data_IF_730831155053
#
_entry.id   IF_730831155053
#
_cell.length_a   1.000
_cell.length_b   1.000
_cell.length_c   1.000
_cell.angle_alpha   90.00
_cell.angle_beta   90.00
_cell.angle_gamma   90.00
#
_symmetry.space_group_name_H-M   'P 1'
#
loop_
_entity.id
_entity.type
_entity.pdbx_description
1 polymer ?
#
# COMPACT_ATOMS: atom_id res chain seq x y z
N UNK A 1 -25.64 -10.78 10.17
CA UNK A 1 -24.35 -11.13 9.46
C UNK A 1 -24.44 -11.41 7.96
N UNK A 2 -25.72 -10.84 7.54
CA UNK A 2 -25.87 -10.98 5.80
C UNK A 2 -25.62 -9.31 5.70
N UNK A 3 -25.92 -8.59 6.11
CA UNK A 3 -25.92 -7.23 6.11
C UNK A 3 -24.15 -6.71 6.21
N UNK A 4 -23.47 -7.43 7.43
CA UNK A 4 -22.29 -7.44 7.12
C UNK A 4 -21.24 -7.45 6.13
N UNK A 5 -21.98 -8.60 5.15
CA UNK A 5 -20.59 -9.43 4.12
C UNK A 5 -21.43 -8.24 3.10
N UNK A 6 -22.33 -7.55 2.89
CA UNK A 6 -22.98 -7.07 1.86
C UNK A 6 -22.15 -5.72 1.90
N UNK A 7 -21.94 -5.18 3.11
CA UNK A 7 -20.94 -3.91 3.53
C UNK A 7 -19.62 -4.52 3.30
N UNK A 8 -18.85 -5.28 3.58
CA UNK A 8 -17.55 -5.27 3.29
C UNK A 8 -17.26 -6.06 1.53
N UNK A 9 -18.05 -6.78 1.11
CA UNK A 9 -18.38 -6.48 -0.65
C UNK A 9 -18.51 -5.39 -1.19
N UNK A 10 -19.21 -4.33 -0.12
CA UNK A 10 -19.21 -2.39 -0.87
C UNK A 10 -17.54 -2.30 -0.63
N UNK A 11 -17.20 -2.23 0.17
CA UNK A 11 -16.03 -1.59 0.62
C UNK A 11 -15.00 -2.66 -0.15
N UNK A 12 -14.65 -3.53 -0.48
CA UNK A 12 -13.98 -4.13 -1.73
C UNK A 12 -13.69 -3.67 -2.63
N UNK A 13 -14.92 -3.32 -3.30
CA UNK A 13 -15.24 -2.37 -5.01
C UNK A 13 -14.13 -1.22 -4.71
N UNK A 14 -13.97 -0.37 -3.69
CA UNK A 14 -13.91 1.31 -3.69
C UNK A 14 -12.68 1.11 -3.30
N UNK A 15 -11.47 0.12 -2.63
CA UNK A 15 -10.15 0.14 -2.67
C UNK A 15 -9.02 0.01 -3.88
N UNK A 16 -8.35 0.66 -4.42
CA UNK A 16 -7.77 0.66 -5.85
C UNK A 16 -6.46 -0.71 -5.97
N UNK A 17 -7.31 -1.57 -5.83
CA UNK A 17 -6.83 -2.78 -6.15
C UNK A 17 -7.67 -4.07 -7.02
N UNK A 18 -7.76 -4.67 -7.44
CA UNK A 18 -8.00 -5.36 -8.45
C UNK A 18 -8.99 -6.49 -7.54
N UNK A 19 -10.13 -6.31 -7.63
CA UNK A 19 -11.35 -7.21 -7.05
C UNK A 19 -11.15 -8.61 -6.68
N UNK A 20 -10.57 -9.29 -7.66
CA UNK A 20 -9.83 -10.84 -7.58
C UNK A 20 -9.22 -11.11 -6.37
N UNK A 21 -8.08 -10.28 -6.15
CA UNK A 21 -7.32 -10.53 -5.05
C UNK A 21 -7.72 -10.37 -4.01
N UNK A 22 -8.74 -9.31 -3.69
CA UNK A 22 -9.44 -8.56 -2.24
C UNK A 22 -10.45 -9.61 -2.29
N UNK A 23 -10.98 -10.21 -3.06
CA UNK A 23 -12.09 -11.23 -2.66
C UNK A 23 -11.76 -12.71 -1.83
N UNK A 24 -9.81 -13.13 -2.12
CA UNK A 24 -9.26 -13.98 -1.48
C UNK A 24 -8.75 -13.55 -0.43
N UNK A 25 -8.94 -12.35 0.14
CA UNK A 25 -8.30 -11.37 1.04
C UNK A 25 -8.73 -12.28 2.53
N UNK A 26 -8.49 -12.55 3.82
CA UNK A 26 -9.59 -12.53 4.99
C UNK A 26 -10.05 -10.96 5.37
N UNK A 27 -11.26 -10.87 6.21
CA UNK A 27 -11.89 -9.57 6.49
C UNK A 27 -10.77 -8.72 7.52
N UNK A 28 -9.86 -9.15 8.29
CA UNK A 28 -8.85 -8.14 8.93
C UNK A 28 -7.99 -7.82 7.71
N UNK A 29 -7.57 -7.97 6.64
CA UNK A 29 -6.58 -7.75 5.79
C UNK A 29 -7.61 -6.60 4.53
N UNK A 30 -8.64 -6.93 4.69
CA UNK A 30 -9.38 -6.00 3.46
C UNK A 30 -8.94 -4.51 4.69
N UNK A 31 -10.59 -4.89 6.00
CA UNK A 31 -10.12 -3.56 6.89
C UNK A 31 -8.64 -3.09 6.72
N UNK A 32 -7.75 -3.39 6.96
CA UNK A 32 -6.35 -2.98 6.94
C UNK A 32 -6.15 -2.51 6.01
N UNK A 33 -6.05 -2.41 4.63
CA UNK A 33 -5.76 -2.26 3.61
C UNK A 33 -6.74 -0.76 3.21
N UNK A 34 -7.69 -0.84 3.37
CA UNK A 34 -8.61 0.23 3.80
C UNK A 34 -8.31 1.40 4.36
N UNK A 35 -8.47 0.98 5.42
CA UNK A 35 -7.53 2.10 6.52
C UNK A 35 -5.92 2.51 6.06
N UNK A 36 -5.47 1.65 5.72
CA UNK A 36 -3.96 2.00 5.09
C UNK A 36 -4.80 3.42 3.82
N UNK A 37 -5.13 2.76 2.77
CA UNK A 37 -5.56 3.74 1.52
C UNK A 37 -6.31 5.03 1.68
N UNK A 38 -7.00 4.82 3.38
CA UNK A 38 -7.29 6.32 3.82
C UNK A 38 -6.42 7.15 4.23
N UNK A 39 -5.57 6.37 5.28
CA UNK A 39 -4.34 7.22 5.59
C UNK A 39 -3.35 7.63 4.46
N UNK A 40 -3.27 7.08 3.85
CA UNK A 40 -2.23 7.86 2.55
C UNK A 40 -2.97 8.56 1.58
N UNK A 41 -4.29 8.27 1.11
CA UNK A 41 -5.39 9.47 0.68
C UNK A 41 -5.03 11.05 1.34
N UNK A 42 -5.56 10.69 2.88
CA UNK A 42 -5.47 11.72 3.86
C UNK A 42 -3.99 12.30 3.69
N UNK A 43 -3.25 11.89 3.68
CA UNK A 43 -1.40 12.14 3.54
C UNK A 43 -1.44 13.30 2.27
N UNK A 44 -1.62 12.77 1.32
CA UNK A 44 -1.72 13.52 -0.05
C UNK A 44 -2.38 14.87 0.13
N UNK A 45 -3.96 14.59 0.68
CA UNK A 45 -5.23 15.54 0.56
C UNK A 45 -4.55 16.82 1.36
N UNK A 46 -3.95 16.73 2.82
CA UNK A 46 -2.80 17.31 3.82
C UNK A 46 -1.65 18.41 3.22
N UNK A 47 -1.13 17.58 2.27
CA UNK A 47 0.44 18.21 1.75
C UNK A 47 0.25 18.87 0.51
N UNK A 48 -0.72 18.58 -0.50
CA UNK A 48 -1.10 19.50 -1.82
C UNK A 48 -1.94 18.99 -2.41
N UNK A 49 -3.07 20.15 -2.78
CA UNK A 49 -4.35 19.68 -3.09
C UNK A 49 -4.28 19.13 -4.45
N UNK A 50 -3.16 19.90 -5.17
CA UNK A 50 -3.36 19.46 -6.84
C UNK A 50 -2.52 17.89 -7.21
N UNK A 51 -2.21 17.14 -5.79
CA UNK A 51 -1.79 15.70 -6.40
C UNK A 51 -2.84 15.15 -6.07
N UNK A 52 -4.39 15.29 -6.94
CA UNK A 52 -5.21 14.33 -6.76
C UNK A 52 -5.08 14.29 -8.02
N UNK A 53 -3.85 13.35 -8.38
CA UNK A 53 -3.75 12.53 -9.53
C UNK A 53 -4.67 11.47 -10.16
N UNK A 54 -5.51 11.70 -10.68
CA UNK A 54 -6.58 11.03 -11.59
C UNK A 54 -5.67 9.40 -11.81
N UNK A 55 -6.41 8.62 -11.41
CA UNK A 55 -6.36 7.71 -11.43
C UNK A 55 -7.26 7.25 -12.93
N UNK A 56 -6.23 7.86 -13.94
CA UNK A 56 -6.55 7.13 -15.38
C UNK A 56 -5.68 6.22 -15.76
N UNK A 57 -6.41 5.07 -15.79
CA UNK A 57 -5.70 3.83 -16.65
C UNK A 57 -5.23 3.89 -17.84
N UNK A 58 -4.03 4.69 -17.76
CA UNK A 58 -3.44 4.88 -19.79
C UNK A 58 -2.61 3.74 -19.28
N UNK A 59 -2.57 3.30 -20.45
CA UNK A 59 -1.28 1.82 -20.82
C UNK A 59 0.21 2.36 -20.67
N UNK A 60 0.08 3.95 -21.06
CA UNK A 60 1.36 4.90 -21.14
C UNK A 60 1.86 5.27 -19.92
N UNK A 61 1.04 4.76 -18.34
CA UNK A 61 1.44 5.37 -17.27
C UNK A 61 2.05 4.08 -16.77
N UNK A 62 1.06 2.89 -16.99
CA UNK A 62 2.14 1.47 -16.33
C UNK A 62 3.49 1.43 -17.22
N UNK A 63 3.49 1.77 -18.09
CA UNK A 63 4.84 1.65 -19.29
C UNK A 63 5.51 2.85 -18.12
N UNK A 64 5.32 4.08 -17.99
CA UNK A 64 6.28 4.49 -17.46
C UNK A 64 6.51 4.07 -16.19
N UNK A 65 5.52 3.52 -15.40
CA UNK A 65 5.68 3.06 -13.73
C UNK A 65 7.37 1.94 -13.99
N UNK A 66 6.93 1.41 -14.66
CA UNK A 66 7.83 -0.20 -14.85
C UNK A 66 9.33 0.43 -15.41
N UNK A 67 9.62 1.62 -15.88
CA UNK A 67 10.73 2.32 -16.41
C UNK A 67 11.64 3.03 -15.00
N UNK A 68 10.13 3.67 -14.37
CA UNK A 68 10.86 4.29 -13.01
C UNK A 68 11.63 3.35 -12.35
N UNK A 69 10.68 2.20 -11.87
CA UNK A 69 11.02 0.91 -10.77
C UNK A 69 12.46 0.30 -11.52
N UNK A 70 12.66 0.59 -13.07
CA UNK A 70 13.78 -0.27 -14.09
C UNK A 70 15.06 0.99 -13.83
N UNK A 71 14.87 1.83 -13.73
CA UNK A 71 15.75 3.40 -13.54
C UNK A 71 16.09 3.48 -11.82
N UNK A 72 15.57 3.23 -10.82
CA UNK A 72 15.52 3.47 -9.48
C UNK A 72 16.05 2.39 -9.16
N UNK A 73 16.11 0.82 -9.80
CA UNK A 73 16.88 -0.19 -9.69
C UNK A 73 16.41 -0.74 -8.46
N UNK A 74 15.29 -0.83 -7.37
CA UNK A 74 14.32 -0.58 -6.14
C UNK A 74 13.50 -0.61 -5.87
N UNK A 75 12.89 -0.25 -4.81
CA UNK A 75 11.46 -0.10 -4.64
C UNK A 75 11.43 1.13 -3.66
N UNK A 76 10.50 1.58 -3.58
CA UNK A 76 9.79 3.10 -2.66
C UNK A 76 8.61 2.14 -1.64
N UNK A 77 9.25 3.03 -0.34
CA UNK A 77 8.20 2.49 0.50
C UNK A 77 7.58 4.19 1.51
N UNK A 78 6.68 4.49 1.68
CA UNK A 78 6.13 5.64 2.56
C UNK A 78 5.48 5.07 4.21
N UNK A 79 6.14 5.72 5.14
CA UNK A 79 6.06 5.23 6.21
C UNK A 79 5.05 6.64 7.01
N UNK A 80 4.45 6.36 7.91
CA UNK A 80 4.06 6.76 8.87
C UNK A 80 5.04 7.42 9.97
N UNK A 81 4.89 8.58 11.05
CA UNK A 81 5.59 8.90 11.81
C UNK A 81 5.85 7.91 13.27
N UNK A 82 4.54 6.69 13.18
CA UNK A 82 4.52 5.57 13.62
C UNK A 82 5.06 4.08 13.34
N UNK A 83 5.64 4.08 12.24
CA UNK A 83 6.82 3.20 11.44
C UNK A 83 5.48 2.16 10.39
N UNK A 84 4.20 2.91 10.90
CA UNK A 84 3.57 2.01 9.91
C UNK A 84 3.66 2.49 8.26
N UNK A 85 3.40 1.10 7.53
CA UNK A 85 3.75 1.24 5.90
C UNK A 85 2.06 1.45 5.13
N UNK A 86 1.98 2.95 4.96
CA UNK A 86 1.34 3.36 3.91
C UNK A 86 1.35 3.87 2.37
N UNK A 87 2.55 3.20 1.91
CA UNK A 87 2.77 3.07 0.35
C UNK A 87 3.90 2.11 0.50
N UNK A 88 4.07 1.24 -0.40
CA UNK A 88 5.22 -0.30 -1.44
C UNK A 88 4.53 0.23 -2.36
N UNK A 89 6.03 -0.07 -3.23
CA UNK A 89 5.58 -0.41 -4.80
C UNK A 89 5.43 -1.64 -5.17
N UNK A 90 5.07 -1.63 -5.90
CA UNK A 90 4.09 -3.46 -6.54
C UNK A 90 5.92 -4.41 -6.82
N UNK A 91 6.60 -3.67 -7.25
CA UNK A 91 8.42 -4.54 -7.78
C UNK A 91 8.54 -5.12 -6.21
N UNK A 92 8.12 -4.89 -4.95
CA UNK A 92 8.96 -5.05 -3.74
C UNK A 92 9.34 -6.47 -3.91
N UNK A 93 7.61 -7.41 -4.31
CA UNK A 93 8.06 -8.92 -4.77
C UNK A 93 9.53 -9.62 -5.15
N UNK A 94 9.97 -8.46 -6.07
CA UNK A 94 11.09 -8.74 -7.15
C UNK A 94 12.55 -8.64 -6.23
N UNK A 95 12.30 -7.66 -5.10
CA UNK A 95 13.48 -7.86 -4.49
C UNK A 95 13.30 -8.17 -3.00
N UNK A 96 12.57 -8.49 -2.25
CA UNK A 96 12.29 -9.22 -1.08
C UNK A 96 11.48 -10.54 -0.82
N UNK A 97 10.88 -10.87 -2.15
CA UNK A 97 10.38 -11.88 -2.21
C UNK A 97 8.69 -11.68 -1.21
N UNK A 98 8.35 -10.44 -0.89
CA UNK A 98 7.20 -9.71 0.38
C UNK A 98 6.37 -9.34 -1.26
N UNK A 99 4.80 -9.74 -0.47
CA UNK A 99 3.28 -9.23 -0.78
C UNK A 99 3.32 -7.82 -0.74
N UNK A 100 3.25 -6.86 -1.44
CA UNK A 100 2.78 -5.09 -1.42
C UNK A 100 1.64 -5.60 -0.49
N UNK A 101 0.92 -6.24 -0.48
CA UNK A 101 -0.55 -6.33 0.02
C UNK A 101 -0.27 -7.00 1.50
N UNK A 102 0.57 -7.69 1.72
CA UNK A 102 0.97 -8.66 3.17
C UNK A 102 1.87 -7.62 3.95
N UNK A 103 2.85 -6.05 3.24
CA UNK A 103 3.19 -5.41 4.18
C UNK A 103 2.25 -4.15 4.35
N UNK A 104 1.87 -3.84 3.20
CA UNK A 104 0.88 -2.38 3.57
C UNK A 104 -0.42 -2.46 4.96
N UNK A 105 -0.06 -1.87 5.91
CA UNK A 105 -0.21 -1.44 7.24
C UNK A 105 0.36 -1.61 8.40
N UNK A 106 1.41 -2.82 7.93
CA UNK A 106 2.12 -3.51 9.07
C UNK A 106 3.01 -2.43 9.41
N UNK A 107 3.33 -2.75 10.87
CA UNK A 107 4.96 -2.06 10.94
C UNK A 107 6.00 -2.33 10.31
N UNK A 108 7.14 -1.35 9.99
CA UNK A 108 8.45 -1.69 9.45
C UNK A 108 9.26 -2.40 9.44
N UNK A 109 9.10 -2.52 11.00
CA UNK A 109 10.24 -3.40 12.37
C UNK A 109 9.62 -4.73 12.11
N UNK A 110 8.58 -4.82 11.92
CA UNK A 110 8.17 -6.45 11.68
C UNK A 110 9.28 -7.05 10.08
N UNK A 111 9.58 -6.13 9.44
CA UNK A 111 10.26 -6.39 8.42
C UNK A 111 11.81 -6.43 8.14
N UNK A 112 12.41 -5.77 9.12
CA UNK A 112 13.42 -5.50 9.66
C UNK A 112 14.18 -6.44 10.87
N UNK A 113 15.32 -6.77 10.58
CA UNK A 113 16.05 -7.50 11.50
C UNK A 113 16.11 -7.03 12.89
N UNK A 114 16.20 -7.64 13.95
CA UNK A 114 16.21 -7.02 15.06
C UNK A 114 17.22 -5.65 15.75
N UNK A 115 18.53 -6.09 15.36
CA UNK A 115 19.22 -5.59 16.10
C UNK A 115 19.79 -4.28 15.18
N UNK A 116 18.73 -4.08 14.28
CA UNK A 116 18.51 -2.81 13.06
C UNK A 116 17.66 -2.08 13.54
N UNK A 117 17.03 -2.44 14.59
CA UNK A 117 15.67 -1.51 14.95
C UNK A 117 15.66 -0.27 15.78
N UNK A 118 16.48 -0.60 16.74
CA UNK A 118 17.43 1.60 16.76
C UNK A 118 17.40 1.78 16.54
N UNK A 119 18.40 1.71 15.34
CA UNK A 119 18.70 2.98 14.21
C UNK A 119 17.36 3.48 12.97
N UNK A 120 16.95 2.44 12.75
CA UNK A 120 15.45 2.87 12.09
C UNK A 120 14.20 3.41 13.39
N UNK A 121 13.77 3.18 14.22
CA UNK A 121 13.47 4.27 15.36
C UNK A 121 13.75 5.57 15.61
N UNK A 122 15.47 5.65 15.50
CA UNK A 122 16.09 6.93 15.62
C UNK A 122 16.28 7.79 14.22
N UNK A 123 15.31 7.16 13.22
CA UNK A 123 15.32 8.11 11.76
C UNK A 123 13.99 9.15 11.66
#
# INVERSE_FOLDING_TARGET
RSKESEIFNSLIKEIPLSGEILTQLDKASVIRLAITHLKIRSFFLFGNKDVVCTFSSNELESKLNKLYYKAINGFIIVLTNAGSLVYVTENIKQHLGLSQIDMLGQNILDFIHPCDHDEIKDM
#
